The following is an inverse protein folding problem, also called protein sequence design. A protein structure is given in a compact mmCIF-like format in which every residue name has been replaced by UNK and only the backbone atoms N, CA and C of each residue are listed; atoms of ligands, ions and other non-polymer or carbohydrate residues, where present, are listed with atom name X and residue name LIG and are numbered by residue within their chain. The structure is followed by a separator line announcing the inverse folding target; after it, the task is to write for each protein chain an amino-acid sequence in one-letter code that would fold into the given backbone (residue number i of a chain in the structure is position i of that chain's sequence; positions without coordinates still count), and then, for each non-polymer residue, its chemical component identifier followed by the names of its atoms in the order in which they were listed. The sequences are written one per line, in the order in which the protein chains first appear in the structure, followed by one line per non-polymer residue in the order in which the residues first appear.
data_IF_428495853347
#
_entry.id   IF_428495853347
#
_cell.length_a   1.000
_cell.length_b   1.000
_cell.length_c   1.000
_cell.angle_alpha   90.00
_cell.angle_beta   90.00
_cell.angle_gamma   90.00
#
_symmetry.space_group_name_H-M   'P 1'
#
loop_
_entity.id
_entity.type
_entity.pdbx_description
1 polymer ?
#
# COMPACT_ATOMS: atom_id res chain seq x y z
N UNK A 1 30.13 10.91 5.83
CA UNK A 1 30.53 12.58 5.40
C UNK A 1 29.57 13.47 4.95
N UNK A 2 28.12 12.80 4.53
CA UNK A 2 27.18 13.19 3.12
C UNK A 2 25.68 14.22 3.22
N UNK A 3 25.63 14.11 4.63
CA UNK A 3 24.22 14.57 5.13
C UNK A 3 24.03 16.21 5.02
N UNK A 4 25.26 16.82 6.26
CA UNK A 4 25.76 18.16 6.12
C UNK A 4 25.93 18.76 4.57
N UNK A 5 26.61 18.35 4.16
CA UNK A 5 26.79 18.95 2.65
C UNK A 5 25.93 19.21 1.70
N UNK A 6 24.88 18.16 2.22
CA UNK A 6 23.40 17.48 1.09
C UNK A 6 22.40 18.81 2.00
N UNK A 7 22.20 18.85 2.78
CA UNK A 7 21.57 20.05 3.72
C UNK A 7 21.72 21.92 3.60
N UNK A 8 22.91 21.65 3.24
CA UNK A 8 23.92 23.13 3.22
C UNK A 8 23.66 23.13 1.13
N UNK A 9 23.70 22.58 0.63
CA UNK A 9 23.67 22.74 -0.70
C UNK A 9 21.85 22.67 -1.00
N UNK A 10 21.04 22.08 0.09
CA UNK A 10 19.51 22.73 -0.04
C UNK A 10 19.17 23.94 0.10
N UNK A 11 19.96 24.38 1.09
CA UNK A 11 19.56 26.26 1.60
C UNK A 11 20.60 26.90 0.91
N UNK A 12 21.43 26.77 0.06
CA UNK A 12 21.80 27.21 -0.74
C UNK A 12 21.36 27.28 -2.08
N UNK A 13 20.32 26.73 -1.74
CA UNK A 13 19.80 26.73 -3.51
C UNK A 13 18.40 27.16 -3.53
N UNK A 14 17.48 27.07 -1.99
CA UNK A 14 16.46 27.76 -1.62
C UNK A 14 17.12 29.61 -1.64
N UNK A 15 18.16 29.29 -0.97
CA UNK A 15 18.82 30.88 -1.20
C UNK A 15 18.84 31.89 -2.52
N UNK A 16 19.27 31.03 -3.43
CA UNK A 16 19.22 31.21 -5.35
C UNK A 16 18.03 31.66 -5.97
N UNK A 17 17.15 30.56 -5.12
CA UNK A 17 15.62 30.55 -5.54
C UNK A 17 14.87 32.10 -4.59
N UNK A 18 15.47 32.50 -3.56
CA UNK A 18 14.53 33.46 -3.13
C UNK A 18 15.08 34.59 -4.10
N UNK A 19 16.35 34.73 -4.04
CA UNK A 19 17.02 36.06 -4.46
C UNK A 19 16.61 36.53 -6.05
N UNK A 20 15.79 35.39 -6.67
CA UNK A 20 15.31 35.49 -8.23
C UNK A 20 14.00 36.05 -8.45
N UNK A 21 13.34 35.80 -7.19
CA UNK A 21 11.69 35.85 -6.69
C UNK A 21 11.94 37.63 -6.16
N UNK A 22 12.48 38.32 -6.00
CA UNK A 22 12.19 39.64 -5.34
C UNK A 22 11.67 40.66 -6.26
N UNK A 23 10.85 40.49 -6.80
CA UNK A 23 10.24 41.81 -7.65
C UNK A 23 8.83 41.17 -7.58
N UNK A 24 7.25 41.89 -7.43
CA UNK A 24 5.80 41.72 -7.84
C UNK A 24 5.04 41.42 -6.57
N UNK A 25 4.04 42.06 -6.03
CA UNK A 25 3.35 40.75 -4.88
C UNK A 25 2.63 40.23 -5.38
N UNK A 26 1.89 39.68 -4.98
CA UNK A 26 0.57 38.19 -5.03
C UNK A 26 -0.42 38.78 -6.24
N UNK A 27 -0.10 38.32 -7.46
CA UNK A 27 -0.78 37.83 -8.58
C UNK A 27 -2.40 37.66 -8.49
N UNK A 28 -3.16 37.81 -9.26
CA UNK A 28 -4.03 37.00 -9.46
C UNK A 28 -3.77 36.40 -10.72
N UNK A 29 -4.86 35.15 -10.32
CA UNK A 29 -4.83 34.44 -11.98
C UNK A 29 -5.74 34.85 -13.06
N UNK A 30 -5.36 35.07 -14.42
CA UNK A 30 -6.03 35.58 -15.28
C UNK A 30 -7.11 34.98 -15.76
N UNK A 31 -7.12 33.65 -15.60
CA UNK A 31 -8.25 32.60 -15.70
C UNK A 31 -8.89 32.86 -14.86
N UNK A 32 -9.15 32.17 -13.48
CA UNK A 32 -9.47 32.03 -12.50
C UNK A 32 -9.75 33.03 -11.63
N UNK A 33 -9.02 33.97 -11.52
CA UNK A 33 -9.19 35.43 -10.30
C UNK A 33 -8.94 35.00 -9.01
N UNK A 34 -7.71 33.81 -8.97
CA UNK A 34 -7.90 33.31 -7.61
C UNK A 34 -6.17 33.85 -7.72
N UNK A 35 -5.56 34.10 -5.96
CA UNK A 35 -4.52 34.76 -5.57
C UNK A 35 -3.69 33.92 -5.84
N UNK A 36 -2.81 34.20 -6.82
CA UNK A 36 -0.99 33.29 -7.02
C UNK A 36 -0.05 34.09 -5.96
N UNK A 37 0.69 32.82 -5.64
CA UNK A 37 1.98 33.40 -5.27
C UNK A 37 3.10 33.98 -6.34
N UNK A 38 3.98 35.16 -6.12
CA UNK A 38 4.80 35.75 -6.79
C UNK A 38 5.70 34.97 -7.32
N UNK A 39 6.06 35.04 -9.05
CA UNK A 39 6.89 34.05 -9.52
C UNK A 39 6.67 32.39 -9.77
N UNK A 40 5.12 32.54 -9.43
CA UNK A 40 4.50 31.46 -9.89
C UNK A 40 4.26 30.71 -10.84
N UNK A 41 4.16 29.75 -11.59
CA UNK A 41 4.14 29.38 -12.91
C UNK A 41 3.11 28.79 -13.15
N UNK A 42 2.37 28.44 -12.62
CA UNK A 42 1.46 27.89 -12.37
C UNK A 42 -0.10 28.33 -11.39
N UNK A 43 -1.31 28.64 -11.65
CA UNK A 43 -2.31 28.45 -10.74
C UNK A 43 -2.69 27.48 -9.93
N UNK A 44 -2.54 27.00 -9.09
CA UNK A 44 -2.90 25.85 -7.89
C UNK A 44 -4.17 26.03 -8.24
N UNK A 45 -5.50 26.49 -8.31
CA UNK A 45 -6.49 26.30 -8.26
C UNK A 45 -6.83 25.81 -9.69
N UNK A 46 -6.83 26.69 -10.81
CA UNK A 46 -7.49 26.32 -11.86
C UNK A 46 -5.95 25.58 -12.98
N UNK A 47 -4.59 25.45 -12.57
CA UNK A 47 -3.44 24.59 -13.77
C UNK A 47 -3.13 25.23 -14.81
N UNK A 48 -3.57 26.97 -14.38
CA UNK A 48 -3.57 28.05 -15.71
C UNK A 48 -1.56 27.96 -15.47
N UNK A 49 -1.23 28.42 -16.78
CA UNK A 49 0.35 28.42 -17.17
C UNK A 49 0.12 30.05 -16.57
N UNK A 50 1.01 30.67 -16.11
CA UNK A 50 1.22 31.62 -15.39
C UNK A 50 2.07 33.15 -16.63
N UNK A 51 3.27 32.53 -16.85
CA UNK A 51 4.67 32.96 -17.35
C UNK A 51 4.75 33.28 -18.86
N UNK A 52 4.29 34.03 -18.97
CA UNK A 52 3.80 34.47 -20.70
C UNK A 52 4.98 34.78 -21.23
N UNK A 53 5.29 34.42 -22.33
CA UNK A 53 6.59 34.17 -23.24
C UNK A 53 7.51 33.80 -22.78
N UNK A 54 7.11 32.48 -21.75
CA UNK A 54 8.26 31.16 -21.46
C UNK A 54 7.50 29.73 -21.87
N UNK A 55 8.01 28.90 -22.69
CA UNK A 55 7.41 27.95 -22.82
C UNK A 55 7.59 27.01 -21.78
N UNK A 56 5.87 26.33 -21.56
CA UNK A 56 5.69 25.28 -20.69
C UNK A 56 6.36 24.24 -20.00
N UNK A 57 7.42 23.55 -20.83
CA UNK A 57 8.16 22.47 -20.79
C UNK A 57 9.44 22.99 -20.62
N UNK A 58 10.52 23.71 -21.05
CA UNK A 58 11.37 23.94 -20.88
C UNK A 58 11.52 25.43 -20.46
N UNK A 59 10.78 26.26 -20.12
CA UNK A 59 10.83 27.99 -19.26
C UNK A 59 12.00 28.56 -20.31
N UNK A 60 11.97 28.48 -21.35
CA UNK A 60 12.94 29.01 -22.23
C UNK A 60 12.30 30.36 -22.95
N UNK A 61 12.31 31.11 -22.89
CA UNK A 61 11.93 32.69 -23.29
C UNK A 61 11.21 32.19 -24.89
N UNK A 62 10.66 32.29 -25.38
CA UNK A 62 9.37 32.27 -26.77
C UNK A 62 9.20 33.71 -27.36
N UNK A 63 8.91 34.11 -28.38
CA UNK A 63 8.54 35.04 -29.49
C UNK A 63 7.09 34.82 -29.30
N UNK A 64 6.49 35.99 -29.11
CA UNK A 64 4.81 35.95 -29.65
C UNK A 64 4.46 35.47 -30.65
N UNK A 65 3.63 34.44 -30.38
CA UNK A 65 3.51 33.42 -31.78
C UNK A 65 4.04 32.85 -32.14
N UNK A 66 4.81 31.94 -31.07
CA UNK A 66 5.97 30.54 -32.29
C UNK A 66 5.33 29.39 -31.62
N UNK A 67 4.81 29.12 -32.88
CA UNK A 67 4.38 27.40 -32.49
C UNK A 67 5.45 26.60 -32.06
N UNK A 68 6.66 26.20 -32.15
CA UNK A 68 7.60 25.42 -31.66
C UNK A 68 8.67 26.37 -30.63
N UNK A 69 8.96 25.86 -29.40
CA UNK A 69 10.38 26.32 -28.90
C UNK A 69 11.34 25.79 -29.93
N UNK A 70 11.85 26.70 -29.68
CA UNK A 70 13.49 26.79 -30.09
C UNK A 70 14.50 25.42 -29.75
N UNK A 71 14.10 25.73 -28.10
CA UNK A 71 15.11 24.62 -27.77
C UNK A 71 14.59 23.08 -27.48
N UNK A 72 13.14 23.20 -26.79
CA UNK A 72 12.40 21.54 -26.78
C UNK A 72 11.80 21.18 -27.71
N UNK A 73 11.40 22.10 -28.74
CA UNK A 73 10.84 21.84 -29.69
C UNK A 73 9.38 21.27 -29.13
N UNK A 74 9.31 21.81 -28.33
CA UNK A 74 7.49 21.30 -28.34
C UNK A 74 6.66 22.54 -28.14
N UNK A 75 5.52 22.72 -28.44
CA UNK A 75 4.45 24.04 -28.75
C UNK A 75 4.92 24.61 -26.79
N UNK A 76 4.70 25.84 -26.95
CA UNK A 76 5.36 26.48 -26.25
C UNK A 76 3.91 26.75 -24.92
N UNK A 77 2.70 26.75 -25.96
CA UNK A 77 1.44 26.67 -24.81
C UNK A 77 0.81 25.53 -24.60
N UNK A 78 1.54 24.40 -25.16
CA UNK A 78 1.08 23.00 -24.51
C UNK A 78 0.63 22.45 -26.27
N UNK A 79 0.60 20.82 -25.72
CA UNK A 79 0.22 19.70 -26.49
C UNK A 79 -0.74 18.98 -26.25
N UNK A 80 -0.93 18.55 -27.41
CA UNK A 80 -2.22 17.84 -27.62
C UNK A 80 -2.12 16.37 -27.50
N UNK A 81 -2.49 15.48 -25.86
CA UNK A 81 -2.51 14.33 -26.00
C UNK A 81 -2.91 13.40 -27.42
N UNK A 82 -1.99 12.42 -28.34
CA UNK A 82 -2.41 11.58 -29.29
C UNK A 82 -3.52 10.52 -28.66
N UNK A 83 -3.41 10.22 -27.43
CA UNK A 83 -4.20 8.98 -27.27
C UNK A 83 -5.33 9.58 -26.58
N UNK A 84 -5.91 10.60 -25.65
CA UNK A 84 -7.48 11.18 -25.60
C UNK A 84 -7.61 12.47 -25.86
N UNK A 85 -6.89 12.71 -27.07
CA UNK A 85 -6.97 14.51 -27.01
C UNK A 85 -6.99 15.69 -25.77
N UNK A 86 -6.57 15.21 -25.30
CA UNK A 86 -6.58 16.49 -24.05
C UNK A 86 -5.17 17.45 -24.20
N UNK A 87 -5.61 18.78 -24.11
CA UNK A 87 -4.55 19.51 -24.09
C UNK A 87 -3.93 19.52 -22.89
N UNK A 88 -2.65 19.57 -22.87
CA UNK A 88 -1.45 19.16 -21.73
C UNK A 88 -0.36 20.24 -21.78
N UNK A 89 0.11 21.02 -20.61
CA UNK A 89 1.26 21.93 -20.70
C UNK A 89 2.23 21.03 -19.81
N UNK A 90 2.22 19.73 -20.04
CA UNK A 90 2.88 18.39 -18.85
C UNK A 90 3.73 18.10 -20.18
N UNK A 91 4.77 17.12 -19.21
CA UNK A 91 5.73 16.47 -19.81
C UNK A 91 4.45 15.16 -20.56
N UNK A 92 3.67 14.69 -19.34
CA UNK A 92 2.79 13.78 -19.23
C UNK A 92 0.95 14.10 -19.18
N UNK A 93 0.23 13.35 -19.93
CA UNK A 93 -1.13 14.02 -19.82
C UNK A 93 -1.68 13.62 -18.72
N UNK A 94 -2.32 14.53 -18.02
CA UNK A 94 -2.87 14.40 -16.92
C UNK A 94 -3.87 13.58 -16.70
N UNK A 95 -5.34 12.90 -17.80
CA UNK A 95 -5.77 12.58 -17.80
C UNK A 95 -5.38 10.55 -17.94
N UNK A 96 -4.61 10.57 -19.14
CA UNK A 96 -4.59 9.25 -19.12
C UNK A 96 -2.61 8.66 -19.32
N UNK A 97 -2.22 9.85 -18.30
CA UNK A 97 -0.64 9.57 -17.75
C UNK A 97 0.58 9.43 -19.47
N UNK A 98 -0.12 8.86 -20.68
CA UNK A 98 0.69 9.01 -21.39
C UNK A 98 1.60 10.30 -21.94
N UNK A 99 2.65 9.96 -22.30
CA UNK A 99 4.01 10.71 -22.96
C UNK A 99 3.59 11.61 -23.86
N UNK A 100 3.29 13.32 -23.60
CA UNK A 100 3.00 14.15 -24.35
C UNK A 100 4.02 14.82 -24.74
N UNK A 101 5.27 15.41 -24.09
CA UNK A 101 6.40 15.98 -24.49
C UNK A 101 7.25 15.58 -25.51
N UNK A 102 7.95 15.75 -26.58
CA UNK A 102 9.07 15.17 -27.53
C UNK A 102 9.86 13.78 -26.60
N UNK A 103 10.35 13.95 -25.51
CA UNK A 103 11.27 14.02 -24.39
C UNK A 103 10.79 13.12 -23.04
N UNK A 104 9.31 12.48 -23.23
CA UNK A 104 8.53 12.15 -21.99
C UNK A 104 8.73 11.00 -22.04
N UNK A 105 8.74 10.46 -23.61
CA UNK A 105 8.72 9.01 -23.58
C UNK A 105 9.94 8.21 -23.00
N UNK A 106 11.08 8.87 -23.40
CA UNK A 106 12.73 8.84 -23.46
C UNK A 106 13.20 8.70 -21.44
N UNK A 107 12.46 10.02 -21.08
CA UNK A 107 12.62 10.12 -19.93
C UNK A 107 12.47 9.22 -18.75
N UNK A 108 11.12 8.44 -19.61
CA UNK A 108 10.42 7.28 -18.93
C UNK A 108 11.25 6.04 -18.82
N UNK A 109 11.79 5.43 -20.01
CA UNK A 109 12.60 4.95 -19.81
C UNK A 109 13.70 4.69 -19.20
N UNK A 110 14.81 5.62 -19.43
CA UNK A 110 16.00 6.26 -18.23
C UNK A 110 15.33 6.03 -16.84
N UNK A 111 14.26 6.70 -16.63
CA UNK A 111 13.55 6.16 -15.16
C UNK A 111 13.19 5.25 -14.57
N UNK A 112 12.44 4.25 -15.34
CA UNK A 112 12.61 2.95 -15.43
C UNK A 112 13.81 1.89 -15.35
N UNK A 113 15.05 2.21 -16.20
CA UNK A 113 16.23 1.76 -15.62
C UNK A 113 16.97 2.47 -14.81
N UNK A 114 16.60 3.66 -14.36
CA UNK A 114 17.28 3.97 -13.26
C UNK A 114 17.40 2.53 -11.66
N UNK A 115 18.91 2.54 -11.02
CA UNK A 115 19.03 1.77 -10.20
C UNK A 115 18.19 2.06 -8.61
N UNK A 116 17.59 3.23 -8.51
CA UNK A 116 16.63 3.51 -7.49
C UNK A 116 15.20 3.16 -7.69
N UNK A 117 14.74 3.11 -9.44
CA UNK A 117 13.22 2.71 -9.51
C UNK A 117 13.61 0.77 -9.60
N UNK A 118 14.33 0.48 -9.65
CA UNK A 118 14.55 -0.72 -9.87
C UNK A 118 14.74 -1.93 -8.57
N UNK A 119 15.34 -1.22 -8.01
CA UNK A 119 15.12 -1.32 -6.44
C UNK A 119 14.15 -1.31 -5.64
N UNK A 120 13.51 -0.58 -5.70
CA UNK A 120 11.96 -0.17 -5.58
C UNK A 120 11.09 -1.03 -5.91
N UNK A 121 11.13 -1.58 -7.07
CA UNK A 121 10.14 -2.84 -7.45
C UNK A 121 10.42 -4.12 -7.23
N UNK A 122 11.92 -4.06 -6.92
CA UNK A 122 12.35 -5.67 -6.74
C UNK A 122 11.75 -5.65 -4.84
N UNK A 123 12.14 -5.03 -4.32
CA UNK A 123 11.43 -4.46 -2.84
C UNK A 123 10.07 -4.83 -2.98
N UNK A 124 9.12 -4.09 -4.08
CA UNK A 124 8.08 -4.24 -4.15
C UNK A 124 7.23 -5.99 -4.54
N UNK A 125 8.31 -6.69 -5.50
CA UNK A 125 7.82 -7.76 -5.65
C UNK A 125 8.09 -8.95 -4.22
N UNK A 126 9.35 -8.59 -4.13
CA UNK A 126 9.83 -9.34 -2.77
C UNK A 126 8.52 -9.26 -1.36
N UNK A 127 8.43 -8.14 -1.30
CA UNK A 127 7.06 -7.75 0.00
C UNK A 127 5.38 -8.29 -0.64
N UNK A 128 5.53 -8.74 -2.04
CA UNK A 128 4.22 -9.05 -2.64
C UNK A 128 4.27 -10.77 -2.14
N UNK A 129 5.45 -10.87 -2.88
CA UNK A 129 5.46 -12.37 -2.81
C UNK A 129 5.28 -12.88 -1.36
N UNK A 130 6.40 -12.18 -0.34
CA UNK A 130 6.30 -12.41 0.84
C UNK A 130 4.64 -12.61 2.05
N UNK A 131 3.86 -11.55 1.36
CA UNK A 131 2.50 -11.48 1.75
C UNK A 131 1.63 -12.60 1.19
N UNK A 132 1.79 -12.46 -0.07
CA UNK A 132 1.30 -14.15 -0.43
C UNK A 132 1.16 -14.80 -0.30
N UNK A 133 2.90 -15.30 0.12
CA UNK A 133 3.11 -16.76 1.44
C UNK A 133 2.63 -16.63 2.39
N UNK A 134 2.39 -15.62 3.45
CA UNK A 134 1.39 -15.29 4.47
C UNK A 134 -0.14 -15.48 4.65
N UNK A 135 -0.34 -15.22 3.81
CA UNK A 135 -2.12 -15.49 3.26
C UNK A 135 -2.50 -17.02 3.59
N UNK A 136 -3.12 -17.59 4.49
CA UNK A 136 -3.68 -18.70 4.83
C UNK A 136 -4.21 -18.85 3.64
N UNK A 137 -3.65 -20.51 2.64
CA UNK A 137 -4.78 -20.78 2.19
C UNK A 137 -6.18 -20.71 2.25
N UNK A 138 -7.56 -20.67 1.09
CA UNK A 138 -8.77 -20.33 1.45
C UNK A 138 -8.71 -22.36 1.96
N UNK A 139 -9.63 -22.35 3.10
CA UNK A 139 -9.59 -24.10 3.71
C UNK A 139 -10.30 -24.35 2.10
N UNK A 140 -10.60 -25.72 2.33
CA UNK A 140 -11.23 -26.54 1.43
C UNK A 140 -12.36 -26.06 1.29
N UNK A 141 -13.26 -26.10 0.50
CA UNK A 141 -14.16 -25.72 0.47
C UNK A 141 -15.20 -26.53 0.38
N UNK A 142 -16.16 -26.64 2.10
CA UNK A 142 -16.49 -27.49 2.38
C UNK A 142 -17.71 -27.87 1.02
N UNK A 143 -17.78 -28.76 0.25
CA UNK A 143 -18.68 -28.67 -0.76
C UNK A 143 -19.96 -29.18 -0.27
N UNK A 144 -21.05 -28.04 -0.14
CA UNK A 144 -22.56 -28.36 -0.06
C UNK A 144 -23.22 -29.74 0.02
N UNK A 145 -23.75 -30.01 0.67
CA UNK A 145 -23.93 -31.80 1.26
C UNK A 145 -24.44 -31.71 -0.50
N UNK A 146 -24.27 -32.59 -0.59
CA UNK A 146 -25.03 -33.60 -2.22
C UNK A 146 -26.44 -33.08 -1.93
N UNK A 147 -27.23 -32.44 -2.99
CA UNK A 147 -28.81 -32.43 -3.16
C UNK A 147 -29.98 -33.79 -2.84
N UNK A 148 -29.25 -34.18 -3.55
CA UNK A 148 -29.90 -35.94 -3.75
C UNK A 148 -29.91 -36.44 -2.28
N UNK A 149 -31.19 -37.04 -2.01
CA UNK A 149 -31.45 -37.40 -0.21
C UNK A 149 -31.08 -38.73 -0.22
N UNK A 150 -29.76 -39.18 -1.15
CA UNK A 150 -28.94 -40.56 -1.04
C UNK A 150 -28.30 -40.64 0.62
N UNK A 151 -27.76 -39.56 0.91
CA UNK A 151 -27.30 -39.58 1.77
C UNK A 151 -28.28 -39.53 3.28
N UNK A 152 -29.34 -39.38 2.78
CA UNK A 152 -30.14 -39.84 4.17
C UNK A 152 -30.61 -41.30 4.39
N UNK A 153 -30.64 -41.94 3.08
CA UNK A 153 -30.94 -43.43 3.32
C UNK A 153 -29.16 -43.79 3.61
N UNK A 154 -27.88 -43.13 3.63
CA UNK A 154 -27.37 -44.15 4.60
C UNK A 154 -26.79 -44.08 6.01
N UNK A 155 -27.70 -42.61 6.41
CA UNK A 155 -28.39 -42.69 7.64
C UNK A 155 -28.85 -43.66 8.23
N UNK A 156 -30.14 -43.51 7.37
CA UNK A 156 -31.19 -44.70 8.15
C UNK A 156 -30.70 -45.96 8.14
N UNK A 157 -29.78 -46.26 7.24
CA UNK A 157 -28.95 -47.07 7.18
C UNK A 157 -28.15 -47.35 8.54
N UNK A 158 -27.23 -46.65 8.72
CA UNK A 158 -26.30 -46.56 10.36
C UNK A 158 -27.58 -46.52 11.39
N UNK A 159 -28.79 -45.67 11.52
CA UNK A 159 -29.36 -46.03 12.72
C UNK A 159 -29.99 -47.52 12.51
N UNK A 160 -30.24 -47.83 11.47
CA UNK A 160 -31.00 -49.52 11.59
C UNK A 160 -30.32 -50.57 12.39
N UNK A 161 -28.32 -50.25 11.78
CA UNK A 161 -27.25 -51.18 12.48
C UNK A 161 -27.80 -51.16 13.91
N UNK A 162 -27.89 -49.61 14.40
CA UNK A 162 -28.52 -49.31 16.38
C UNK A 162 -29.36 -50.10 16.57
N UNK A 163 -30.63 -50.34 15.91
CA UNK A 163 -31.81 -50.62 16.23
C UNK A 163 -31.87 -52.41 16.18
N UNK A 164 -31.31 -52.93 15.57
CA UNK A 164 -31.34 -54.28 16.00
C UNK A 164 -30.38 -54.71 16.94
N UNK A 165 -30.21 -54.02 17.96
CA UNK A 165 -29.96 -54.69 19.24
C UNK A 165 -30.82 -53.84 20.53
N UNK A 166 -31.87 -53.89 20.13
CA UNK A 166 -33.41 -54.09 21.11
C UNK A 166 -34.19 -54.92 20.73
N UNK A 167 -33.59 -56.55 21.36
CA UNK A 167 -34.68 -57.52 22.32
C UNK A 167 -34.11 -58.76 22.00
N UNK A 168 -33.40 -58.77 23.14
CA UNK A 168 -33.13 -59.74 24.30
C UNK A 168 -32.46 -59.36 25.85
N UNK A 169 -33.48 -59.09 26.49
CA UNK A 169 -33.37 -59.46 28.05
C UNK A 169 -32.92 -60.61 28.34
N UNK A 170 -31.92 -60.69 28.68
CA UNK A 170 -31.68 -61.86 29.67
C UNK A 170 -30.28 -61.40 30.59
N UNK A 171 -30.67 -61.09 32.12
CA UNK A 171 -29.96 -61.33 32.98
C UNK A 171 -28.33 -62.32 33.19
N UNK A 172 -27.50 -61.56 33.26
CA UNK A 172 -26.35 -62.51 34.21
C UNK A 172 -24.91 -61.39 33.23
N UNK A 173 -24.31 -60.72 34.79
CA UNK A 173 -23.01 -60.56 35.00
C UNK A 173 -21.92 -60.82 34.18
N UNK A 174 -21.91 -59.58 32.94
CA UNK A 174 -20.16 -59.97 32.04
C UNK A 174 -19.67 -58.39 32.91
N UNK A 175 -18.46 -58.50 33.66
CA UNK A 175 -17.73 -57.24 33.77
C UNK A 175 -17.29 -56.97 32.37
N UNK A 176 -17.74 -54.77 32.08
CA UNK A 176 -16.96 -54.36 30.80
C UNK A 176 -15.48 -54.47 30.98
N UNK A 177 -15.30 -55.54 29.73
CA UNK A 177 -13.13 -55.57 29.72
C UNK A 177 -12.61 -53.78 29.24
N UNK A 178 -13.12 -53.11 29.73
CA UNK A 178 -12.97 -51.63 29.47
C UNK A 178 -12.00 -51.20 30.78
N UNK A 179 -10.30 -51.87 30.62
CA UNK A 179 -9.36 -51.70 31.62
C UNK A 179 -9.16 -49.91 31.46
N UNK A 180 -9.42 -48.75 32.70
CA UNK A 180 -8.66 -47.90 32.47
C UNK A 180 -7.46 -48.04 32.85
N UNK A 181 -6.48 -48.60 31.83
CA UNK A 181 -4.87 -48.80 32.10
C UNK A 181 -4.46 -47.20 31.91
N UNK A 182 -3.69 -46.68 32.95
CA UNK A 182 -3.20 -45.17 32.70
C UNK A 182 -3.90 -43.75 32.95
N UNK A 183 -3.37 -42.94 34.20
CA UNK A 183 -3.74 -41.73 34.18
C UNK A 183 -3.93 -40.63 33.26
N UNK A 184 -5.56 -40.01 33.76
CA UNK A 184 -5.83 -39.00 32.70
C UNK A 184 -4.35 -38.19 32.10
N UNK A 185 -4.20 -38.10 31.00
CA UNK A 185 -3.28 -37.07 30.04
C UNK A 185 -3.76 -36.05 30.14
N UNK A 186 -3.56 -34.85 30.88
CA UNK A 186 -4.07 -33.72 30.39
C UNK A 186 -3.75 -33.48 29.44
N UNK A 187 -4.91 -32.96 29.14
CA UNK A 187 -4.66 -32.33 27.03
C UNK A 187 -3.75 -31.14 27.43
N UNK A 188 -3.46 -30.85 28.57
CA UNK A 188 -2.19 -30.12 28.40
C UNK A 188 -0.76 -30.12 28.06
N UNK A 189 -0.39 -31.25 28.14
CA UNK A 189 0.92 -32.34 28.40
C UNK A 189 1.30 -32.94 26.75
N UNK A 190 0.17 -32.64 25.79
CA UNK A 190 0.77 -33.30 24.18
C UNK A 190 0.74 -31.31 23.75
N UNK A 191 0.61 -30.37 24.13
CA UNK A 191 1.10 -29.10 23.34
C UNK A 191 2.76 -28.74 23.58
N UNK A 192 3.43 -29.80 24.21
CA UNK A 192 4.88 -29.12 24.20
C UNK A 192 5.43 -29.71 22.89
N UNK A 193 5.37 -30.57 22.08
CA UNK A 193 5.60 -31.16 21.04
C UNK A 193 5.45 -30.65 19.52
N UNK A 194 5.07 -29.82 19.06
CA UNK A 194 4.74 -28.61 18.41
C UNK A 194 6.43 -28.34 18.33
N UNK A 195 7.19 -29.06 17.48
CA UNK A 195 8.35 -28.28 17.13
C UNK A 195 8.18 -27.06 16.89
N UNK A 196 9.29 -25.64 16.92
CA UNK A 196 8.75 -24.59 16.60
C UNK A 196 8.95 -24.85 14.94
N UNK A 197 7.83 -24.89 14.48
CA UNK A 197 7.70 -24.75 12.92
C UNK A 197 8.72 -23.46 12.15
N UNK A 198 10.19 -23.96 11.67
CA UNK A 198 11.19 -23.66 11.38
C UNK A 198 11.28 -21.59 11.35
N UNK A 199 11.31 -21.30 12.39
CA UNK A 199 12.05 -20.31 11.88
C UNK A 199 12.73 -20.09 10.70
N UNK A 200 12.19 -19.72 9.39
CA UNK A 200 13.54 -19.68 8.41
C UNK A 200 12.66 -18.45 7.48
N UNK A 201 13.38 -17.85 6.83
CA UNK A 201 13.32 -16.00 7.37
C UNK A 201 12.34 -15.49 7.12
N UNK A 202 12.13 -14.82 7.61
CA UNK A 202 11.22 -13.72 7.50
C UNK A 202 12.13 -12.98 8.31
N UNK A 203 12.68 -12.45 7.23
CA UNK A 203 14.05 -11.13 7.39
C UNK A 203 11.90 -10.16 7.13
N UNK A 204 11.87 -9.78 8.66
CA UNK A 204 10.61 -9.52 9.01
C UNK A 204 9.67 -8.84 8.09
N UNK A 205 8.51 -8.73 7.51
CA UNK A 205 8.24 -8.29 6.29
C UNK A 205 7.70 -6.93 6.75
N UNK A 206 8.01 -6.50 7.94
CA UNK A 206 8.25 -5.12 8.37
C UNK A 206 9.46 -4.80 8.46
N UNK A 207 10.78 -5.48 8.21
CA UNK A 207 12.12 -5.04 7.62
C UNK A 207 11.86 -4.46 6.36
N UNK A 208 10.99 -5.61 5.42
CA UNK A 208 11.32 -5.09 3.90
C UNK A 208 10.13 -4.29 4.02
N UNK A 209 8.67 -3.69 4.14
CA UNK A 209 8.25 -2.34 4.24
C UNK A 209 9.15 -0.99 4.66
N UNK A 210 9.72 -1.33 6.20
CA UNK A 210 10.38 -0.04 6.39
C UNK A 210 11.51 -0.15 5.68
N UNK A 211 12.33 -0.88 4.82
CA UNK A 211 13.40 -0.77 3.74
C UNK A 211 12.71 0.01 2.39
N UNK A 212 11.40 -0.25 1.86
CA UNK A 212 10.95 -0.21 0.99
C UNK A 212 10.28 1.61 1.35
N UNK A 213 9.54 1.43 2.02
CA UNK A 213 9.22 3.28 3.16
C UNK A 213 10.05 4.41 2.67
N UNK A 214 11.73 3.77 3.38
CA UNK A 214 13.00 4.39 3.31
C UNK A 214 13.46 4.97 2.46
N UNK A 215 13.18 4.06 1.14
CA UNK A 215 13.76 4.54 -0.28
C UNK A 215 13.00 5.26 -1.29
N UNK A 216 11.56 5.41 -0.64
CA UNK A 216 10.33 6.22 -1.10
C UNK A 216 10.46 7.42 -0.24
N UNK A 217 10.76 7.92 0.63
CA UNK A 217 11.21 8.84 1.54
C UNK A 217 12.55 9.43 1.09
N UNK A 218 13.40 8.52 0.72
CA UNK A 218 14.60 9.33 0.23
C UNK A 218 14.58 10.13 -1.47
N UNK A 219 13.51 9.31 -2.10
CA UNK A 219 12.43 10.00 -3.51
C UNK A 219 11.86 11.32 -3.50
N UNK A 220 11.21 11.18 -2.20
CA UNK A 220 10.17 12.17 -2.14
C UNK A 220 11.18 13.40 -1.58
N UNK A 221 12.65 13.11 -0.84
CA UNK A 221 13.24 14.80 -0.40
C UNK A 221 14.14 14.64 -1.65
N UNK A 222 14.60 14.54 -3.04
CA UNK A 222 14.73 15.16 -4.20
C UNK A 222 14.97 16.01 -4.58
N UNK A 223 15.80 16.86 -4.49
CA UNK A 223 15.79 18.73 -5.01
C UNK A 223 15.85 18.58 -6.39
N UNK A 224 15.16 19.58 -7.27
CA UNK A 224 15.19 19.74 -8.17
C UNK A 224 15.72 21.42 -8.37
N UNK A 225 16.26 21.35 -9.49
CA UNK A 225 16.75 23.06 -10.56
C UNK A 225 15.29 23.97 -10.40
N UNK A 226 14.44 22.81 -10.97
CA UNK A 226 13.18 23.99 -11.77
C UNK A 226 11.70 22.72 -11.04
N UNK A 227 10.37 23.71 -11.55
CA UNK A 227 9.12 22.84 -10.95
C UNK A 227 8.98 21.67 -12.28
N UNK A 228 9.51 22.51 -12.99
CA UNK A 228 8.93 21.15 -14.75
C UNK A 228 9.94 19.54 -14.24
N UNK A 229 11.29 19.92 -13.85
CA UNK A 229 12.11 19.08 -14.00
C UNK A 229 11.37 18.27 -12.48
N UNK A 230 10.58 18.74 -11.34
CA UNK A 230 9.94 17.84 -10.25
C UNK A 230 8.80 17.23 -10.95
N UNK A 231 8.00 18.01 -11.51
CA UNK A 231 6.62 17.64 -12.13
C UNK A 231 6.96 16.45 -12.75
N UNK A 232 7.77 16.34 -13.72
CA UNK A 232 8.08 15.06 -14.73
C UNK A 232 8.66 13.84 -13.85
N UNK A 233 9.41 14.52 -12.86
CA UNK A 233 10.12 13.38 -12.35
C UNK A 233 9.22 12.65 -11.14
N UNK A 234 8.29 13.12 -10.41
CA UNK A 234 7.34 12.45 -9.85
C UNK A 234 6.19 12.12 -10.50
N UNK A 235 5.15 12.97 -11.67
CA UNK A 235 4.91 12.40 -12.41
C UNK A 235 4.85 10.74 -13.34
N UNK A 236 6.19 10.61 -13.54
CA UNK A 236 7.27 9.82 -14.20
C UNK A 236 6.93 8.46 -12.93
N UNK A 237 7.35 9.02 -12.12
CA UNK A 237 7.42 8.06 -10.75
C UNK A 237 6.08 7.45 -10.53
N UNK A 238 5.16 7.83 -10.36
CA UNK A 238 3.65 7.92 -10.34
C UNK A 238 3.15 6.48 -11.61
N UNK A 239 3.71 7.05 -12.97
CA UNK A 239 3.46 6.24 -14.11
C UNK A 239 4.54 5.06 -13.63
N UNK A 240 5.42 4.52 -13.45
CA UNK A 240 6.47 3.99 -13.28
C UNK A 240 6.26 2.47 -12.11
N UNK A 241 5.31 3.31 -10.96
CA UNK A 241 5.26 2.52 -9.77
C UNK A 241 3.74 2.38 -9.62
N UNK A 242 2.78 1.83 -10.33
CA UNK A 242 1.48 2.19 -10.26
C UNK A 242 1.18 1.44 -9.27
N UNK A 243 1.06 0.79 -8.52
CA UNK A 243 1.34 -0.10 -7.22
C UNK A 243 1.70 0.11 -6.16
N UNK A 244 2.27 0.92 -5.83
CA UNK A 244 2.63 1.80 -4.37
C UNK A 244 1.04 1.81 -3.75
N UNK A 245 0.46 0.44 -3.53
CA UNK A 245 -0.83 0.66 -2.64
C UNK A 245 0.54 -0.45 -1.51
N UNK A 246 0.61 1.11 -0.82
CA UNK A 246 1.73 0.69 0.93
C UNK A 246 0.42 0.19 1.47
N UNK A 247 0.26 -1.42 1.94
CA UNK A 247 -0.92 -2.11 2.56
C UNK A 247 -0.98 -1.41 3.96
N UNK A 248 -1.01 -0.44 4.15
CA UNK A 248 -0.92 -0.39 5.84
C UNK A 248 -2.24 -1.23 6.73
N UNK A 249 -1.88 -2.46 7.20
CA UNK A 249 -2.21 -3.42 8.21
C UNK A 249 -2.66 -2.38 9.41
N UNK A 250 -3.81 -1.67 9.01
CA UNK A 250 -4.08 -0.89 10.60
C UNK A 250 -4.77 -2.16 11.56
N UNK A 251 -3.81 -2.33 12.92
CA UNK A 251 -4.28 -3.41 13.82
C UNK A 251 -5.87 -3.22 14.28
N UNK A 252 -6.39 -4.06 13.85
CA UNK A 252 -8.32 -3.90 13.92
C UNK A 252 -8.78 -4.25 15.59
N UNK A 253 -8.47 -3.37 16.68
CA UNK A 253 -8.24 -3.60 17.84
C UNK A 253 -9.74 -4.74 17.99
N UNK A 254 -9.56 -6.14 18.70
CA UNK A 254 -9.98 -7.15 18.63
C UNK A 254 -10.99 -6.44 19.85
N UNK A 255 -10.16 -6.61 20.57
CA UNK A 255 -10.49 -6.49 22.18
C UNK A 255 -10.22 -6.91 23.23
N UNK A 256 -10.04 -6.75 24.59
CA UNK A 256 -9.19 -6.38 25.70
C UNK A 256 -9.39 -7.82 26.60
N UNK A 257 -8.53 -8.60 26.46
CA UNK A 257 -8.04 -9.90 27.47
C UNK A 257 -7.77 -9.89 28.97
N UNK A 258 -8.78 -10.10 29.93
CA UNK A 258 -8.47 -10.33 31.32
C UNK A 258 -7.76 -11.18 31.89
N UNK A 259 -6.67 -10.63 32.76
CA UNK A 259 -5.54 -12.02 33.49
C UNK A 259 -6.67 -12.57 34.13
N UNK A 260 -7.63 -12.38 34.95
CA UNK A 260 -8.45 -13.02 35.66
C UNK A 260 -9.20 -14.66 35.37
N UNK A 261 -9.86 -14.37 34.37
CA UNK A 261 -10.43 -15.50 33.31
C UNK A 261 -9.94 -15.94 31.79
N UNK A 262 -9.53 -14.96 31.66
CA UNK A 262 -8.51 -15.36 30.25
C UNK A 262 -9.80 -15.09 29.06
N UNK A 263 -10.70 -14.35 29.28
CA UNK A 263 -11.80 -14.00 28.33
C UNK A 263 -11.96 -12.15 27.92
N UNK A 264 -12.29 -12.67 26.51
CA UNK A 264 -11.70 -11.05 25.84
C UNK A 264 -13.04 -10.46 26.08
N UNK A 265 -13.27 -8.78 26.46
CA UNK A 265 -14.17 -8.05 26.45
C UNK A 265 -14.07 -7.54 25.58
N UNK A 266 -15.20 -6.44 25.34
CA UNK A 266 -14.71 -5.02 24.01
C UNK A 266 -14.27 -3.97 25.38
N UNK A 267 -14.33 -3.67 26.35
CA UNK A 267 -13.74 -2.66 26.97
C UNK A 267 -13.05 -3.38 28.45
N UNK A 268 -11.82 -3.01 29.42
CA UNK A 268 -11.27 -3.42 30.57
C UNK A 268 -12.66 -3.27 32.10
N UNK A 269 -13.73 -2.12 31.79
CA UNK A 269 -14.47 -1.89 32.54
C UNK A 269 -15.72 -3.17 32.62
N UNK A 270 -15.77 -4.13 31.15
CA UNK A 270 -16.73 -5.01 31.62
C UNK A 270 -15.97 -6.04 32.24
N UNK A 271 -15.13 -6.97 32.82
CA UNK A 271 -14.39 -7.34 33.22
C UNK A 271 -14.98 -7.20 34.95
N UNK A 272 -15.28 -8.36 35.50
CA UNK A 272 -15.59 -8.89 36.66
C UNK A 272 -14.59 -8.39 37.73
N UNK A 273 -13.48 -8.53 37.21
CA UNK A 273 -12.21 -8.10 38.27
C UNK A 273 -11.31 -7.38 37.40
N UNK A 274 -11.27 -5.95 37.12
CA UNK A 274 -10.30 -5.63 36.59
C UNK A 274 -9.27 -5.09 37.50
N UNK A 275 -8.87 -4.98 38.23
CA UNK A 275 -7.96 -5.12 39.50
C UNK A 275 -6.60 -6.01 39.10
N UNK A 276 -7.19 -7.37 38.57
CA UNK A 276 -6.06 -8.18 37.64
C UNK A 276 -5.68 -7.49 36.57
N UNK A 277 -5.77 -6.35 36.30
CA UNK A 277 -5.26 -6.20 34.89
C UNK A 277 -5.75 -6.92 33.51
N UNK A 278 -5.45 -6.52 32.25
CA UNK A 278 -5.52 -7.73 31.19
C UNK A 278 -5.03 -6.97 29.85
N UNK A 279 -5.01 -7.07 28.55
CA UNK A 279 -3.67 -6.76 27.69
C UNK A 279 -4.93 -6.59 26.55
N UNK A 280 -4.84 -5.58 25.71
CA UNK A 280 -5.39 -5.38 24.55
C UNK A 280 -4.84 -6.52 23.07
N UNK A 281 -6.38 -7.16 22.84
CA UNK A 281 -5.71 -7.73 21.34
C UNK A 281 -6.03 -7.23 20.71
N UNK A 282 -5.66 -7.62 19.63
CA UNK A 282 -4.98 -6.73 17.83
C UNK A 282 -5.25 -8.30 16.92
N UNK A 283 -6.16 -7.70 16.07
CA UNK A 283 -6.01 -8.49 15.13
C UNK A 283 -5.44 -8.21 14.06
N UNK A 284 -4.59 -9.13 13.27
CA UNK A 284 -3.92 -8.69 12.04
C UNK A 284 -4.30 -8.43 10.78
N UNK A 285 -5.68 -7.25 10.71
CA UNK A 285 -6.58 -6.60 9.49
C UNK A 285 -5.97 -6.54 8.43
N UNK A 286 -5.71 -7.30 7.69
CA UNK A 286 -5.49 -6.64 6.12
C UNK A 286 -6.32 -6.09 5.89
N UNK A 287 -6.15 -4.89 5.90
CA UNK A 287 -6.70 -3.45 5.23
C UNK A 287 -5.34 -2.99 3.64
N UNK A 288 -6.19 -3.65 2.57
CA UNK A 288 -5.74 -3.00 1.47
C UNK A 288 -6.04 -1.66 1.31
N UNK A 289 -5.46 -1.04 1.98
CA UNK A 289 -4.97 0.31 1.84
C UNK A 289 -4.41 0.71 0.57
N UNK A 290 -5.52 0.97 -0.59
CA UNK A 290 -4.50 1.42 -1.65
C UNK A 290 -4.04 3.34 -1.30
N UNK A 291 -2.97 3.17 -1.27
CA UNK A 291 -2.24 4.50 -1.15
C UNK A 291 -1.88 4.99 -2.41
N UNK A 292 -2.29 5.62 -2.51
CA UNK A 292 -2.07 6.89 -3.95
C UNK A 292 -1.12 7.39 -3.29
N UNK A 293 0.15 7.82 -4.19
CA UNK A 293 0.46 8.78 -3.76
C UNK A 293 0.68 10.34 -2.94
N UNK A 294 -0.77 10.69 -3.25
CA UNK A 294 -1.15 12.43 -2.25
C UNK A 294 -1.33 11.69 -0.87
N UNK A 295 -1.12 10.82 -0.19
CA UNK A 295 -1.70 10.23 1.15
C UNK A 295 0.23 9.86 2.34
N UNK A 296 0.51 10.83 1.70
CA UNK A 296 1.83 10.73 2.07
C UNK A 296 2.32 11.99 2.16
#
# INVERSE_FOLDING_TARGET
MNSQQQQNNYQKQQQIATDNQQAQGPTLCRNCGHKTLPGADICENCGTWLLEGHCCFCYTAVKPGQKFCGTCGNNPEGNICKACGTHSIFDFCPKCKQPVSRDSANYLQQLNASPQVTEIKALMEVLSKSMEAASPKPKPQVQAPPQDASWLNQLQNYEEQFTDNKAVEQDKTAVSKFSFGKANIDATDKVSNQQPVANTPTASIDEQREALQSKIAALQKQAFADNQQARKFYTGLQISLPELNVFYIKPTRIGWRCNFAGNVHDNPSQCACPRDGGSWIYSEGKQIETITYHDI
#
